data_IF_207339993896
#
_entry.id   IF_207339993896
#
_cell.length_a   1.000
_cell.length_b   1.000
_cell.length_c   1.000
_cell.angle_alpha   90.00
_cell.angle_beta   90.00
_cell.angle_gamma   90.00
#
_symmetry.space_group_name_H-M   'P 1'
#
loop_
_entity.id
_entity.type
_entity.pdbx_description
1 polymer ?
#
# COMPACT_ATOMS: atom_id res chain seq x y z
N UNK A 1 -9.10 -7.27 -42.81
CA UNK A 1 -7.47 -7.82 -43.87
C UNK A 1 -6.99 -9.36 -42.80
N UNK A 2 -6.88 -10.42 -43.89
CA UNK A 2 -6.79 -11.66 -43.34
C UNK A 2 -5.47 -11.81 -42.43
N UNK A 3 -5.86 -12.36 -41.13
CA UNK A 3 -4.78 -12.29 -39.85
C UNK A 3 -4.30 -14.05 -40.45
N UNK A 4 -2.98 -13.95 -40.56
CA UNK A 4 -2.08 -15.03 -40.41
C UNK A 4 -1.87 -15.69 -39.05
N UNK A 5 -3.26 -15.76 -38.37
CA UNK A 5 -2.63 -16.64 -36.74
C UNK A 5 -4.50 -16.80 -36.05
N UNK A 6 -4.06 -17.68 -35.91
CA UNK A 6 -5.84 -17.39 -34.50
C UNK A 6 -5.16 -17.47 -32.96
N UNK A 7 -6.20 -16.92 -32.14
CA UNK A 7 -5.75 -16.33 -31.02
C UNK A 7 -6.72 -17.43 -30.35
N UNK A 8 -6.47 -17.54 -29.06
CA UNK A 8 -6.92 -18.09 -27.89
C UNK A 8 -8.11 -17.54 -27.17
N UNK A 9 -9.42 -17.58 -27.14
CA UNK A 9 -10.24 -16.43 -26.46
C UNK A 9 -10.26 -16.48 -25.07
N UNK A 10 -9.49 -17.75 -24.43
CA UNK A 10 -9.25 -17.84 -22.73
C UNK A 10 -7.87 -17.31 -22.26
N UNK A 11 -6.93 -17.55 -23.39
CA UNK A 11 -5.72 -16.84 -22.69
C UNK A 11 -5.00 -15.74 -23.48
N UNK A 12 -5.84 -15.46 -24.22
CA UNK A 12 -4.71 -14.50 -25.82
C UNK A 12 -4.11 -14.84 -26.01
N UNK A 13 -2.77 -16.36 -26.08
CA UNK A 13 -2.23 -16.59 -26.52
C UNK A 13 -2.15 -16.72 -28.26
N UNK A 14 -1.67 -16.09 -29.19
CA UNK A 14 -1.47 -16.22 -30.61
C UNK A 14 -0.83 -17.71 -31.25
N UNK A 15 -1.50 -18.20 -32.30
CA UNK A 15 -1.21 -19.60 -32.81
C UNK A 15 -1.16 -19.29 -34.51
N UNK A 16 -0.30 -20.29 -34.93
CA UNK A 16 -0.16 -20.26 -36.15
C UNK A 16 -1.40 -21.04 -36.55
N UNK A 17 -1.98 -20.69 -37.76
CA UNK A 17 -3.61 -21.18 -38.47
C UNK A 17 -3.58 -22.78 -38.63
N UNK A 18 -2.46 -23.59 -39.12
CA UNK A 18 -2.50 -24.96 -38.55
C UNK A 18 -2.42 -25.35 -37.06
N UNK A 19 -2.72 -24.81 -35.89
CA UNK A 19 -3.45 -25.21 -34.72
C UNK A 19 -5.02 -24.88 -34.64
N UNK A 20 -5.40 -25.70 -34.38
CA UNK A 20 -6.99 -25.37 -34.32
C UNK A 20 -7.81 -25.66 -32.51
N UNK A 21 -6.23 -25.99 -31.78
CA UNK A 21 -6.94 -25.94 -29.90
C UNK A 21 -5.21 -25.26 -29.53
N UNK A 22 -5.96 -24.66 -28.53
CA UNK A 22 -4.97 -24.31 -27.43
C UNK A 22 -4.00 -25.42 -27.11
N UNK A 23 -2.80 -25.92 -26.47
CA UNK A 23 -2.06 -26.48 -25.71
C UNK A 23 -2.62 -26.35 -24.47
N UNK A 24 -2.86 -25.69 -24.09
CA UNK A 24 -3.16 -25.21 -22.60
C UNK A 24 -4.31 -24.91 -22.36
N UNK A 25 -4.74 -24.67 -22.57
CA UNK A 25 -6.38 -23.95 -22.19
C UNK A 25 -7.18 -25.00 -22.74
N UNK A 26 -6.90 -26.09 -24.31
CA UNK A 26 -7.75 -26.92 -25.05
C UNK A 26 -8.80 -26.16 -25.53
N UNK A 27 -9.23 -24.97 -25.26
CA UNK A 27 -10.08 -24.92 -26.22
C UNK A 27 -9.88 -24.18 -27.50
N UNK A 28 -11.32 -24.19 -29.09
CA UNK A 28 -11.19 -23.70 -29.91
C UNK A 28 -10.63 -22.65 -30.26
N UNK A 29 -9.76 -22.64 -30.94
CA UNK A 29 -8.94 -21.16 -31.47
C UNK A 29 -9.53 -20.06 -32.35
N UNK A 30 -9.81 -19.23 -32.26
CA UNK A 30 -10.79 -18.44 -32.90
C UNK A 30 -10.04 -17.03 -34.06
N UNK A 31 -10.33 -16.55 -35.08
CA UNK A 31 -9.56 -15.63 -35.18
C UNK A 31 -9.92 -14.28 -34.65
N UNK A 32 -8.99 -13.58 -35.17
CA UNK A 32 -8.77 -12.04 -33.98
C UNK A 32 -10.01 -11.49 -34.02
N UNK A 33 -10.76 -11.27 -35.24
CA UNK A 33 -12.11 -10.72 -35.63
C UNK A 33 -12.99 -11.13 -35.05
N UNK A 34 -12.87 -12.40 -34.70
CA UNK A 34 -14.09 -13.81 -33.62
C UNK A 34 -14.39 -13.14 -32.84
N UNK A 35 -12.98 -12.37 -32.03
CA UNK A 35 -12.72 -11.95 -30.71
C UNK A 35 -13.60 -11.23 -29.86
N UNK A 36 -14.47 -11.19 -29.39
CA UNK A 36 -15.51 -9.96 -28.79
C UNK A 36 -14.44 -9.03 -28.35
N UNK A 37 -15.07 -7.84 -29.15
CA UNK A 37 -13.89 -6.74 -28.70
C UNK A 37 -14.00 -6.46 -27.73
N UNK A 38 -12.65 -6.28 -27.39
CA UNK A 38 -11.54 -6.14 -25.70
C UNK A 38 -12.66 -5.00 -24.93
N UNK A 39 -13.26 -5.07 -24.00
CA UNK A 39 -14.00 -4.17 -23.67
C UNK A 39 -12.96 -3.22 -22.66
N UNK A 40 -12.97 -1.65 -23.28
CA UNK A 40 -11.97 -1.00 -23.33
C UNK A 40 -11.72 -1.07 -21.65
N UNK A 41 -10.50 -2.01 -20.89
CA UNK A 41 -10.69 -1.59 -19.84
C UNK A 41 -11.43 -0.37 -18.77
N UNK A 42 -12.49 -0.81 -18.07
CA UNK A 42 -13.46 0.47 -17.93
C UNK A 42 -12.36 1.28 -17.27
N UNK A 43 -12.59 2.79 -17.86
CA UNK A 43 -11.82 4.24 -17.84
C UNK A 43 -11.84 4.36 -16.45
N UNK A 44 -10.89 3.99 -15.63
CA UNK A 44 -10.13 4.27 -14.30
C UNK A 44 -10.56 5.72 -14.06
N UNK A 45 -10.94 5.84 -13.09
CA UNK A 45 -11.56 7.38 -13.01
C UNK A 45 -10.11 8.17 -12.68
N UNK A 46 -9.89 9.61 -13.48
CA UNK A 46 -8.77 10.64 -13.18
C UNK A 46 -9.39 10.98 -11.83
N UNK A 47 -7.82 11.25 -11.07
CA UNK A 47 -7.28 11.55 -9.50
C UNK A 47 -8.05 12.43 -9.22
N UNK A 48 -8.91 13.36 -9.78
CA UNK A 48 -10.29 14.10 -9.58
C UNK A 48 -11.35 13.57 -9.05
N UNK A 49 -11.89 12.62 -9.57
CA UNK A 49 -12.94 12.03 -9.23
C UNK A 49 -12.80 10.67 -8.24
N UNK A 50 -11.20 10.35 -8.08
CA UNK A 50 -11.07 9.31 -6.52
C UNK A 50 -10.80 10.63 -5.47
N UNK A 51 -10.89 9.69 -4.04
CA UNK A 51 -11.01 9.72 -2.83
C UNK A 51 -9.65 8.97 -2.30
N UNK A 52 -8.60 10.05 -2.10
CA UNK A 52 -7.25 9.78 -1.03
C UNK A 52 -7.59 8.77 -0.18
N UNK A 53 -6.95 7.96 -0.16
CA UNK A 53 -6.82 6.72 1.45
C UNK A 53 -5.47 7.52 2.04
N UNK A 54 -5.04 7.28 1.53
CA UNK A 54 -3.32 7.79 2.20
C UNK A 54 -2.06 8.62 0.75
N UNK A 55 -1.49 9.55 1.86
CA UNK A 55 -0.40 9.31 1.27
C UNK A 55 0.97 8.96 1.94
N UNK A 56 2.43 9.25 1.29
CA UNK A 56 3.34 8.71 2.25
C UNK A 56 4.67 8.34 0.85
N UNK A 57 5.53 8.12 1.34
CA UNK A 57 6.89 8.00 0.64
C UNK A 57 6.32 6.63 -0.06
N UNK A 58 6.88 6.13 -1.59
CA UNK A 58 6.71 5.13 -2.12
C UNK A 58 6.83 3.46 -1.30
N UNK A 59 8.04 2.93 -0.40
CA UNK A 59 7.42 2.06 0.28
C UNK A 59 5.98 1.49 0.93
N UNK A 60 5.61 2.94 1.52
CA UNK A 60 4.04 2.91 2.06
C UNK A 60 3.22 2.83 1.14
N UNK A 61 3.29 3.28 0.07
CA UNK A 61 2.25 3.35 -1.06
C UNK A 61 2.16 2.00 -1.62
N UNK A 62 3.18 1.52 -2.00
CA UNK A 62 3.41 0.04 -2.39
C UNK A 62 2.91 -0.63 -1.51
N UNK A 63 2.79 -1.22 -0.53
CA UNK A 63 2.36 -1.73 0.74
C UNK A 63 0.99 -1.82 1.06
N UNK A 64 0.23 -0.45 0.84
CA UNK A 64 -1.10 -0.62 0.41
C UNK A 64 -1.65 -0.80 -0.76
N UNK A 65 -0.66 -0.42 -2.03
CA UNK A 65 -0.83 -0.95 -3.41
C UNK A 65 -1.30 -2.53 -3.46
N UNK A 66 -0.32 -3.41 -3.00
CA UNK A 66 -0.45 -4.58 -2.75
C UNK A 66 -1.31 -4.89 -1.95
N UNK A 67 -1.99 -4.82 -0.76
CA UNK A 67 -2.57 -5.26 -0.16
C UNK A 67 -4.31 -4.47 -0.76
N UNK A 68 -4.29 -3.82 -1.28
CA UNK A 68 -5.45 -3.41 -1.71
C UNK A 68 -5.74 -4.00 -3.51
N UNK A 69 -4.81 -4.44 -4.48
CA UNK A 69 -4.45 -5.71 -5.29
C UNK A 69 -5.08 -6.98 -4.33
N UNK A 70 -4.44 -7.38 -3.54
CA UNK A 70 -5.11 -8.85 -2.99
C UNK A 70 -6.75 -8.64 -2.47
N UNK A 71 -7.26 -7.77 -2.10
CA UNK A 71 -8.66 -7.46 -1.50
C UNK A 71 -9.12 -7.01 -3.21
N UNK A 72 -9.06 -6.99 -4.32
CA UNK A 72 -9.61 -7.18 -5.12
C UNK A 72 -10.07 -5.49 -6.07
N UNK A 73 -9.56 -4.53 -5.16
CA UNK A 73 -9.94 -3.22 -4.73
C UNK A 73 -9.29 -2.43 -6.02
N UNK A 74 -9.92 -1.92 -6.97
CA UNK A 74 -9.42 -0.80 -7.74
C UNK A 74 -9.06 0.30 -7.40
N UNK A 75 -8.06 0.32 -7.59
CA UNK A 75 -6.72 2.03 -6.97
C UNK A 75 -5.90 2.38 -8.32
N UNK A 76 -5.26 3.64 -7.68
CA UNK A 76 -4.31 4.52 -8.51
C UNK A 76 -3.32 4.71 -7.59
N UNK A 77 -1.92 5.28 -8.62
CA UNK A 77 -1.03 5.70 -7.52
C UNK A 77 -0.30 6.37 -8.37
N UNK A 78 0.12 7.63 -8.01
CA UNK A 78 0.40 9.21 -8.46
C UNK A 78 0.98 9.99 -7.59
N UNK A 79 2.30 10.68 -7.49
CA UNK A 79 2.57 12.29 -7.15
C UNK A 79 1.58 12.86 -6.59
N UNK A 80 1.55 12.97 -5.42
CA UNK A 80 0.42 13.95 -4.03
C UNK A 80 1.53 15.01 -4.76
N UNK A 81 0.67 15.99 -5.82
CA UNK A 81 1.20 17.12 -6.12
C UNK A 81 -0.05 18.44 -5.50
N UNK A 82 -0.75 17.47 -4.40
CA UNK A 82 -1.68 18.56 -3.28
C UNK A 82 -0.69 19.58 -2.07
N UNK A 83 -0.97 21.16 -2.08
CA UNK A 83 -0.50 21.50 -1.32
C UNK A 83 -1.17 21.67 -0.24
N UNK A 84 -0.50 21.64 1.26
CA UNK A 84 -0.91 20.97 2.34
C UNK A 84 -2.24 22.20 2.65
N UNK A 85 -2.46 23.71 2.02
CA UNK A 85 -4.01 23.83 2.16
C UNK A 85 -4.71 23.33 1.30
N UNK A 86 -4.58 22.16 0.74
CA UNK A 86 -5.23 21.51 0.12
C UNK A 86 -5.26 20.28 0.36
N UNK A 87 -5.11 19.97 1.73
CA UNK A 87 -4.96 18.51 2.48
C UNK A 87 -4.09 18.04 1.81
N UNK A 88 -2.95 18.48 1.50
CA UNK A 88 -1.64 17.62 1.00
C UNK A 88 -0.73 17.03 2.29
N UNK A 89 0.26 16.72 2.35
CA UNK A 89 0.92 15.85 3.66
C UNK A 89 3.00 16.89 2.88
N UNK A 90 3.49 17.71 3.96
CA UNK A 90 4.05 18.12 3.65
C UNK A 90 5.58 17.53 3.63
N UNK A 91 6.04 17.06 2.92
CA UNK A 91 7.01 15.98 2.27
C UNK A 91 8.36 16.17 3.50
N UNK A 92 8.94 17.59 4.11
CA UNK A 92 9.43 17.89 5.33
C UNK A 92 9.52 16.80 6.34
N UNK A 93 8.12 16.34 6.45
CA UNK A 93 7.88 15.28 7.41
C UNK A 93 8.51 13.86 7.20
N UNK A 94 8.72 13.45 6.24
CA UNK A 94 9.41 11.66 5.41
C UNK A 94 10.90 12.94 4.87
N UNK A 95 11.09 13.67 5.61
CA UNK A 95 12.80 14.22 5.30
C UNK A 95 13.15 14.77 3.56
N UNK A 96 12.02 15.13 3.20
CA UNK A 96 11.82 16.04 1.65
C UNK A 96 11.83 14.75 0.65
N UNK A 97 11.29 13.41 1.14
CA UNK A 97 11.10 12.58 -0.19
C UNK A 97 9.44 12.73 -0.88
N UNK A 98 9.93 12.21 -2.00
CA UNK A 98 8.67 12.31 -3.07
C UNK A 98 7.58 11.70 -2.70
N UNK A 99 6.70 12.51 -2.01
CA UNK A 99 4.67 11.55 -1.93
C UNK A 99 4.33 11.17 -2.78
N UNK A 100 3.61 9.98 -2.58
CA UNK A 100 2.60 9.22 -3.46
C UNK A 100 1.07 9.20 -2.70
N UNK A 101 0.12 9.76 -3.32
CA UNK A 101 -1.07 9.13 -2.78
C UNK A 101 -1.39 7.65 -3.62
N UNK A 102 -2.27 7.24 -2.41
CA UNK A 102 -3.22 5.95 -3.18
C UNK A 102 -4.47 6.05 -3.13
N UNK A 103 -4.98 6.16 -3.95
CA UNK A 103 -6.60 6.60 -4.26
C UNK A 103 -7.11 5.43 -5.02
N UNK A 104 -8.60 5.34 -4.71
CA UNK A 104 -9.81 4.31 -4.86
C UNK A 104 -11.29 5.50 -5.09
N UNK A 105 -12.28 4.52 -5.72
CA UNK A 105 -12.94 5.06 -6.22
C UNK A 105 -13.68 5.35 -4.68
N UNK A 106 -15.27 6.66 -4.28
CA UNK A 106 -15.45 6.83 -3.60
C UNK A 106 -16.47 5.60 -2.87
N UNK A 107 -16.55 4.63 -3.64
CA UNK A 107 -17.67 3.52 -2.79
C UNK A 107 -16.37 2.59 -2.05
N UNK A 108 -15.39 2.02 -2.59
CA UNK A 108 -14.38 1.89 -1.85
C UNK A 108 -13.64 2.58 -0.96
N UNK A 109 -13.81 3.13 -0.27
CA UNK A 109 -13.16 4.39 0.44
C UNK A 109 -13.35 3.35 2.35
N UNK A 110 -13.97 2.95 2.34
CA UNK A 110 -13.96 2.52 3.85
C UNK A 110 -13.30 0.95 3.83
N UNK A 111 -13.15 0.44 2.83
CA UNK A 111 -12.81 -0.86 3.16
C UNK A 111 -11.45 -0.50 3.10
N UNK A 112 -10.75 0.52 2.01
CA UNK A 112 -9.88 0.71 1.72
C UNK A 112 -8.95 1.58 3.27
N UNK A 113 -9.85 2.28 3.86
CA UNK A 113 -9.49 2.75 4.76
C UNK A 113 -9.00 1.56 6.25
N UNK A 114 -10.16 0.31 6.40
CA UNK A 114 -9.74 -0.69 6.83
C UNK A 114 -8.42 -1.52 6.47
N UNK A 115 -8.48 -1.66 5.29
CA UNK A 115 -6.79 -2.46 5.04
C UNK A 115 -6.09 -1.19 5.24
N UNK A 116 -5.33 -0.15 5.21
CA UNK A 116 -4.54 0.64 5.58
C UNK A 116 -4.54 0.85 6.75
N UNK A 117 -5.69 1.18 7.82
CA UNK A 117 -5.09 0.73 9.15
C UNK A 117 -5.00 -0.25 9.09
N UNK A 118 -5.03 -1.56 9.05
CA UNK A 118 -4.24 -2.45 8.78
C UNK A 118 -3.33 -3.14 8.92
N UNK A 119 -2.83 -2.19 8.26
CA UNK A 119 -0.96 -2.42 7.62
C UNK A 119 -0.30 -1.66 8.49
N UNK A 120 -0.93 -0.76 9.15
CA UNK A 120 -0.22 0.19 10.14
C UNK A 120 -0.44 0.05 11.68
N UNK A 121 -1.57 -0.83 11.70
CA UNK A 121 -1.72 -1.27 13.46
C UNK A 121 -0.41 -2.26 13.90
N UNK A 122 -0.28 -3.13 12.65
CA UNK A 122 1.04 -3.97 13.11
C UNK A 122 2.28 -3.41 13.63
N UNK A 123 2.54 -1.49 12.74
CA UNK A 123 3.65 -1.08 13.28
C UNK A 123 3.80 -0.30 13.96
N UNK A 124 2.66 -0.03 14.21
CA UNK A 124 2.19 0.64 15.83
C UNK A 124 2.65 -0.34 17.17
N UNK A 125 2.04 -1.72 16.82
CA UNK A 125 2.45 -2.20 17.89
C UNK A 125 3.99 -3.24 17.82
N UNK A 126 4.88 -3.39 17.30
CA UNK A 126 5.87 -3.51 17.15
C UNK A 126 6.59 -2.17 17.71
N UNK A 127 5.90 -0.73 17.47
CA UNK A 127 6.60 -0.02 18.04
C UNK A 127 7.25 -0.65 19.54
N UNK A 128 8.12 -0.71 19.62
CA UNK A 128 9.08 -1.19 21.17
C UNK A 128 8.05 -0.61 22.28
N UNK A 129 7.64 -0.92 23.84
CA UNK A 129 7.57 -0.36 24.89
C UNK A 129 8.57 0.93 25.04
N UNK A 130 7.91 2.24 24.70
CA UNK A 130 7.85 3.25 25.07
C UNK A 130 9.42 2.76 26.51
N UNK A 131 10.39 3.07 26.16
CA UNK A 131 11.57 2.87 26.85
C UNK A 131 11.30 3.71 28.45
N UNK A 132 10.45 3.73 29.48
CA UNK A 132 9.86 3.94 30.33
C UNK A 132 10.63 3.06 31.50
N UNK A 133 12.47 3.07 31.09
CA UNK A 133 13.31 3.21 31.87
C UNK A 133 13.20 4.20 33.14
N UNK A 134 12.39 4.56 33.83
CA UNK A 134 12.41 4.97 35.14
C UNK A 134 13.63 3.74 35.65
N UNK A 135 15.17 4.07 35.83
CA UNK A 135 15.92 3.12 36.62
C UNK A 135 15.22 3.22 37.94
N UNK A 136 14.94 2.30 38.28
CA UNK A 136 14.51 1.85 40.09
C UNK A 136 16.24 1.91 40.78
N UNK A 137 16.09 2.61 41.72
CA UNK A 137 17.22 2.00 42.60
C UNK A 137 17.30 1.06 42.80
N UNK A 138 18.90 0.10 42.65
CA UNK A 138 19.00 -1.16 43.25
C UNK A 138 18.56 -1.82 44.72
N UNK A 139 18.97 -0.82 45.36
CA UNK A 139 19.00 -0.77 47.01
C UNK A 139 17.50 -0.51 47.23
N UNK A 140 16.88 -0.14 46.71
CA UNK A 140 15.75 0.51 47.41
C UNK A 140 14.05 0.65 46.95
N UNK A 141 14.08 0.11 45.33
CA UNK A 141 13.54 0.09 44.52
C UNK A 141 12.60 1.29 44.39
N UNK A 142 13.38 2.43 44.48
CA UNK A 142 12.44 3.80 44.16
C UNK A 142 13.00 4.04 43.28
N UNK A 143 12.07 4.78 42.39
CA UNK A 143 12.23 5.60 41.05
C UNK A 143 13.11 6.50 41.51
N UNK A 144 13.80 6.43 40.17
CA UNK A 144 14.94 7.64 40.11
C UNK A 144 14.95 8.33 39.07
N UNK A 145 14.83 9.70 39.14
CA UNK A 145 15.05 10.46 38.10
C UNK A 145 16.08 10.33 37.00
N UNK A 146 16.56 10.53 36.11
CA UNK A 146 17.34 9.89 34.86
C UNK A 146 18.85 10.06 35.58
N UNK A 147 18.89 11.45 36.08
CA UNK A 147 20.27 12.48 35.83
C UNK A 147 20.48 12.43 37.77
N UNK A 148 19.86 11.25 38.41
CA UNK A 148 19.62 11.46 39.65
C UNK A 148 21.28 10.71 40.12
N UNK A 149 22.12 11.83 40.78
CA UNK A 149 23.54 11.07 41.20
C UNK A 149 23.28 10.70 42.95
N UNK A 150 22.07 11.14 43.40
CA UNK A 150 21.88 10.05 44.37
C UNK A 150 20.51 9.95 44.71
N UNK A 151 20.13 8.54 45.32
CA UNK A 151 18.49 7.92 45.61
C UNK A 151 18.09 8.70 46.90
N UNK A 152 17.30 9.48 46.69
CA UNK A 152 16.32 10.24 48.24
C UNK A 152 15.77 9.55 48.56
N UNK A 153 15.61 8.02 48.78
CA UNK A 153 14.92 7.00 49.15
C UNK A 153 15.83 6.32 50.29
N UNK A 154 17.33 6.09 49.95
CA UNK A 154 17.84 5.29 51.01
C UNK A 154 19.56 6.17 50.92
N UNK A 155 19.15 7.27 50.41
CA UNK A 155 20.48 7.65 50.26
C UNK A 155 21.48 7.44 49.23
N UNK A 156 21.64 6.57 48.26
CA UNK A 156 23.00 5.43 47.98
C UNK A 156 23.07 6.68 46.96
N UNK A 157 24.37 6.76 46.86
CA UNK A 157 25.29 8.00 45.54
C UNK A 157 25.53 7.00 44.12
N UNK A 158 25.38 7.29 43.06
CA UNK A 158 25.63 6.45 41.62
C UNK A 158 26.92 7.80 41.35
N UNK A 159 27.62 7.41 41.79
CA UNK A 159 29.23 7.96 41.20
C UNK A 159 30.06 6.95 40.33
#
# INVERSE_FOLDING_TARGET
>A
MNHDFQVCPSCGDEFTLSVLKCSDCHVALVSPDALPPMLDPEDFPEVAALTCVRVGPLPWTRAISDALTQAGLAHRVEPDSRSVAEGGIDPERFGGETLYGTWVRPEDLEPAREIDTAIFAVFEAEAAPAAGGGEACPACEVPLAPDALECTGCGLVFG
#
